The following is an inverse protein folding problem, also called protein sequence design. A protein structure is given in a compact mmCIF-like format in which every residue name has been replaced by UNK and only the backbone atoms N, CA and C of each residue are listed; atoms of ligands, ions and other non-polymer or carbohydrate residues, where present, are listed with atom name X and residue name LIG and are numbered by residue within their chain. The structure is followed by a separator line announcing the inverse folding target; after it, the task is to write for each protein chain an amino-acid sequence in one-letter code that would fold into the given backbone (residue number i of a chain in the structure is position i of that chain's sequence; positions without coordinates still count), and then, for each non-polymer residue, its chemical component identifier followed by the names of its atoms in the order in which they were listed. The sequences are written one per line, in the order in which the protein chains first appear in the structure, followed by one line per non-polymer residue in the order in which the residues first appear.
data_IF_450742415014
#
_entry.id   IF_450742415014
#
_cell.length_a   1.000
_cell.length_b   1.000
_cell.length_c   1.000
_cell.angle_alpha   90.00
_cell.angle_beta   90.00
_cell.angle_gamma   90.00
#
_symmetry.space_group_name_H-M   'P 1'
#
loop_
_entity.id
_entity.type
_entity.pdbx_description
1 polymer ?
#
# COMPACT_ATOMS: atom_id res chain seq x y z
N UNK A 1 6.78 -4.04 11.61
CA UNK A 1 6.77 -4.06 10.07
C UNK A 1 6.26 -3.42 9.09
N UNK A 2 6.20 -3.43 8.08
CA UNK A 2 5.82 -2.36 7.04
C UNK A 2 4.34 -2.96 6.88
N UNK A 3 3.45 -2.67 6.40
CA UNK A 3 2.49 -3.19 5.26
C UNK A 3 2.49 -3.12 4.07
N UNK A 4 2.49 -4.08 2.81
CA UNK A 4 2.31 -3.75 1.40
C UNK A 4 1.12 -3.25 1.18
N UNK A 5 0.81 -2.31 0.76
CA UNK A 5 -0.53 -1.72 0.67
C UNK A 5 -0.65 -1.17 -1.54
N UNK A 6 -1.78 -1.58 -1.68
CA UNK A 6 -2.27 -0.92 -3.24
C UNK A 6 -3.33 0.74 -3.10
N UNK A 7 -2.66 1.83 -3.30
CA UNK A 7 -3.47 2.61 -3.63
C UNK A 7 -4.44 2.61 -5.08
N UNK A 8 -6.06 2.86 -4.20
CA UNK A 8 -6.44 3.49 -6.26
C UNK A 8 -6.89 4.79 -6.13
N UNK A 9 -6.50 5.64 -6.85
CA UNK A 9 -6.86 6.90 -7.17
C UNK A 9 -7.46 6.97 -8.83
N UNK A 10 -8.63 8.01 -8.51
CA UNK A 10 -9.61 7.96 -9.75
C UNK A 10 -8.45 8.99 -11.09
N UNK A 11 -8.58 7.58 -12.38
CA UNK A 11 -7.56 8.04 -13.32
C UNK A 11 -6.40 7.42 -13.41
N UNK A 12 -6.07 7.31 -12.53
CA UNK A 12 -4.47 6.65 -12.65
C UNK A 12 -4.48 4.89 -12.01
N UNK A 13 -2.99 4.39 -12.76
CA UNK A 13 -3.29 3.18 -12.36
C UNK A 13 -2.63 2.81 -10.82
N UNK A 14 -2.84 1.28 -10.52
CA UNK A 14 -3.14 1.15 -9.30
C UNK A 14 -1.40 1.20 -8.74
N UNK A 15 -1.45 1.93 -7.68
CA UNK A 15 -0.02 1.90 -7.33
C UNK A 15 0.42 0.96 -5.57
N UNK A 16 1.30 0.36 -6.00
CA UNK A 16 1.71 -0.42 -5.02
C UNK A 16 3.26 0.31 -4.16
N UNK A 17 3.01 0.47 -2.91
CA UNK A 17 4.01 0.64 -2.08
C UNK A 17 4.39 -0.31 -0.67
N UNK A 18 4.93 0.39 0.24
CA UNK A 18 4.90 0.11 1.89
C UNK A 18 4.62 1.07 2.48
N UNK A 19 3.76 0.96 3.63
CA UNK A 19 3.10 1.91 4.93
C UNK A 19 4.01 1.28 6.01
N UNK A 20 4.77 1.94 6.74
CA UNK A 20 4.91 1.69 8.32
C UNK A 20 3.48 1.69 9.24
N UNK A 21 2.55 2.05 9.67
CA UNK A 21 1.77 2.37 10.16
C UNK A 21 0.31 2.24 8.76
N UNK A 22 -1.16 1.74 9.42
CA UNK A 22 -1.86 1.38 8.72
C UNK A 22 -2.64 3.02 8.95
N UNK A 23 -3.74 4.02 7.78
CA UNK A 23 -3.82 4.82 8.29
C UNK A 23 -4.96 4.98 9.57
N UNK A 24 -5.07 5.80 10.22
CA UNK A 24 -5.97 6.17 11.36
C UNK A 24 -7.53 6.78 10.98
N UNK A 25 -8.71 6.84 11.57
CA UNK A 25 -9.72 7.57 11.01
C UNK A 25 -9.43 8.79 11.22
N UNK A 26 -8.54 9.63 11.82
CA UNK A 26 -8.06 10.97 11.91
C UNK A 26 -7.27 11.71 11.10
N UNK A 27 -6.80 10.45 10.04
CA UNK A 27 -5.55 10.92 9.52
C UNK A 27 -6.05 11.86 7.79
N UNK A 28 -5.27 12.44 7.34
CA UNK A 28 -5.71 13.07 6.13
C UNK A 28 -4.76 12.65 5.12
N UNK A 29 -4.05 12.19 5.31
CA UNK A 29 -2.70 11.96 4.75
C UNK A 29 -2.23 10.36 5.26
N UNK A 30 -1.67 9.73 3.96
CA UNK A 30 -1.27 8.44 3.52
C UNK A 30 0.57 8.76 3.47
N UNK A 31 1.32 8.18 3.99
CA UNK A 31 2.32 8.10 3.60
C UNK A 31 3.11 6.85 2.99
N UNK A 32 3.11 6.87 1.99
CA UNK A 32 3.78 5.53 0.73
C UNK A 32 5.39 5.73 0.55
N UNK A 33 5.72 4.25 0.95
CA UNK A 33 7.32 4.11 0.88
C UNK A 33 7.58 3.08 -0.89
N UNK A 34 8.29 3.50 -1.32
CA UNK A 34 8.93 2.79 -2.77
C UNK A 34 7.53 3.33 -3.67
N UNK A 35 6.75 3.78 -3.88
CA UNK A 35 5.85 4.11 -4.67
C UNK A 35 5.76 3.24 -6.21
N UNK A 36 5.40 2.47 -6.69
CA UNK A 36 5.38 2.09 -8.08
C UNK A 36 4.26 1.43 -8.64
N UNK A 37 3.77 1.19 -9.84
CA UNK A 37 3.48 0.69 -10.34
C UNK A 37 3.02 -0.86 -10.07
N UNK A 38 1.01 -1.45 -10.08
CA UNK A 38 1.60 -2.79 -9.83
C UNK A 38 2.81 -3.99 -10.76
N UNK A 39 2.48 -3.56 -11.93
CA UNK A 39 4.38 -4.48 -12.80
C UNK A 39 5.40 -3.83 -12.35
N UNK A 40 5.72 -3.14 -11.38
CA UNK A 40 7.05 -2.48 -10.90
C UNK A 40 7.57 -1.31 -11.75
N UNK A 41 7.02 -1.18 -12.70
CA UNK A 41 7.43 0.40 -13.36
C UNK A 41 7.12 1.57 -12.64
N UNK A 42 7.84 2.58 -12.71
CA UNK A 42 7.92 3.57 -12.14
C UNK A 42 6.69 4.70 -12.61
N UNK A 43 5.83 5.29 -11.10
CA UNK A 43 4.77 6.47 -11.70
C UNK A 43 5.36 7.69 -12.63
N UNK A 44 4.79 7.25 -13.58
CA UNK A 44 5.19 8.28 -14.85
C UNK A 44 4.73 10.04 -14.36
N UNK A 45 4.23 10.00 -13.59
CA UNK A 45 4.41 11.64 -12.73
C UNK A 45 5.04 11.51 -11.38
N UNK A 46 6.18 11.04 -11.31
CA UNK A 46 7.13 11.13 -10.14
C UNK A 46 8.14 10.98 -10.41
N UNK A 47 8.82 12.37 -9.48
CA UNK A 47 9.78 11.95 -9.93
C UNK A 47 11.02 10.73 -9.38
N UNK A 48 12.04 9.92 -10.45
CA UNK A 48 12.26 8.74 -10.29
C UNK A 48 13.67 8.53 -9.17
N UNK A 49 14.02 9.74 -8.05
CA UNK A 49 14.42 9.38 -6.89
C UNK A 49 13.89 9.40 -5.93
N UNK A 50 12.45 10.03 -5.87
CA UNK A 50 11.27 9.36 -4.88
C UNK A 50 11.29 8.06 -4.13
N UNK A 51 11.73 7.85 -3.10
CA UNK A 51 11.44 6.84 -2.47
C UNK A 51 10.21 7.08 -1.00
N UNK A 52 9.61 8.17 -1.32
CA UNK A 52 8.26 8.72 -0.09
C UNK A 52 7.74 9.33 -0.60
N UNK A 53 6.37 9.19 -0.85
CA UNK A 53 5.46 10.28 -0.91
C UNK A 53 4.41 10.03 -0.59
N UNK A 54 3.82 11.43 -0.17
CA UNK A 54 2.31 11.91 0.62
C UNK A 54 1.33 12.59 -0.16
N UNK A 55 0.27 10.91 -0.16
CA UNK A 55 -1.32 11.06 -0.56
C UNK A 55 -1.90 11.92 0.17
N UNK A 56 -2.62 12.78 -0.24
CA UNK A 56 -4.36 12.85 0.74
C UNK A 56 -5.27 11.85 0.57
N UNK A 57 -5.61 11.63 1.47
CA UNK A 57 -6.62 10.33 1.51
C UNK A 57 -8.00 10.28 0.96
N UNK A 58 -8.68 11.96 1.30
CA UNK A 58 -9.59 12.48 0.21
C UNK A 58 -9.62 11.89 -1.48
N UNK A 59 -8.27 12.14 -1.87
CA UNK A 59 -7.97 11.65 -3.48
C UNK A 59 -8.05 10.14 -3.56
N UNK A 60 -7.93 9.47 -2.33
CA UNK A 60 -7.38 7.82 -2.45
C UNK A 60 -9.18 7.23 -2.69
N UNK A 61 -9.79 6.28 -3.41
CA UNK A 61 -10.81 6.19 -3.70
C UNK A 61 -11.02 4.65 -2.70
N UNK A 62 -10.00 3.92 -2.44
CA UNK A 62 -9.92 2.67 -1.31
C UNK A 62 -8.46 2.21 -1.65
N UNK A 63 -7.77 1.62 -0.20
CA UNK A 63 -6.46 1.05 -0.23
C UNK A 63 -6.70 -0.78 0.11
N UNK A 64 -5.66 -1.31 -0.79
CA UNK A 64 -5.96 -3.08 -0.47
C UNK A 64 -4.50 -2.88 0.45
N UNK A 65 -4.93 -3.80 1.40
CA UNK A 65 -4.04 -4.21 2.63
C UNK A 65 -3.43 -5.39 1.79
N UNK A 66 -2.21 -5.77 1.41
CA UNK A 66 -1.61 -7.17 1.17
C UNK A 66 -1.31 -7.64 2.90
N UNK A 67 -1.40 -9.17 3.16
CA UNK A 67 -1.44 -10.05 4.04
C UNK A 67 0.33 -9.90 4.03
N UNK A 68 1.17 -9.78 5.26
CA UNK A 68 2.83 -10.47 4.90
C UNK A 68 2.41 -11.61 4.74
N UNK A 69 3.66 -12.11 4.14
CA UNK A 69 3.48 -13.92 3.91
C UNK A 69 4.16 -13.98 5.11
N UNK A 70 3.90 -14.15 6.41
CA UNK A 70 4.00 -14.47 8.08
C UNK A 70 2.66 -14.89 8.20
N UNK A 71 1.78 -14.43 7.74
CA UNK A 71 0.63 -14.70 8.34
C UNK A 71 -0.57 -16.01 7.96
N UNK A 72 0.39 -16.53 7.27
CA UNK A 72 -0.52 -17.70 6.38
C UNK A 72 -0.41 -19.08 6.96
N UNK A 73 0.18 -19.27 8.72
CA UNK A 73 1.12 -20.47 8.99
C UNK A 73 -0.44 -20.31 10.08
N UNK A 74 -1.85 -20.61 9.89
CA UNK A 74 -2.45 -21.16 11.34
C UNK A 74 -3.73 -21.85 10.52
N UNK A 75 -3.61 -23.09 9.76
CA UNK A 75 -4.44 -23.92 9.68
C UNK A 75 -4.35 -25.17 10.58
N UNK A 76 -4.55 -25.06 11.72
CA UNK A 76 -4.28 -26.49 12.92
C UNK A 76 -5.91 -27.53 12.70
N UNK A 77 -4.89 -28.43 11.44
CA UNK A 77 -5.90 -29.64 11.79
C UNK A 77 -5.86 -30.52 13.03
N UNK A 78 -7.13 -30.63 13.50
CA UNK A 78 -6.51 -30.95 14.85
C UNK A 78 -7.36 -32.47 14.46
N UNK A 79 -7.05 -33.49 14.27
CA UNK A 79 -7.98 -34.75 14.10
C UNK A 79 -7.94 -35.92 15.44
N UNK A 80 -9.07 -35.66 16.07
CA UNK A 80 -9.22 -36.53 17.39
C UNK A 80 -9.16 -38.21 16.98
#
# INVERSE_FOLDING_TARGET
MSYSVILHVAGEAAILGEVDELPKPTDNIVTILNPRQRDGKDLHYIDNNVVKVIWPIAKISFIEILESADEEKIIGFVRE
#
